data_IF_021788675356
#
_entry.id   IF_021788675356
#
_cell.length_a   1.000
_cell.length_b   1.000
_cell.length_c   1.000
_cell.angle_alpha   90.00
_cell.angle_beta   90.00
_cell.angle_gamma   90.00
#
_symmetry.space_group_name_H-M   'P 1'
#
loop_
_entity.id
_entity.type
_entity.pdbx_description
1 polymer ?
#
# COMPACT_ATOMS: atom_id res chain seq x y z
N UNK A 1 -22.65 13.37 -30.81
CA UNK A 1 -22.96 12.69 -29.46
C UNK A 1 -21.68 11.92 -28.96
N UNK A 2 -20.46 12.68 -28.48
CA UNK A 2 -19.34 11.69 -27.98
C UNK A 2 -19.92 10.86 -26.86
N UNK A 3 -20.37 9.68 -27.14
CA UNK A 3 -20.45 8.59 -25.36
C UNK A 3 -19.03 8.47 -24.79
N UNK A 4 -18.43 9.53 -23.92
CA UNK A 4 -17.33 8.83 -23.16
C UNK A 4 -18.09 7.89 -22.32
N UNK A 5 -17.51 6.97 -22.40
CA UNK A 5 -17.52 5.43 -21.96
C UNK A 5 -17.30 5.66 -20.66
N UNK A 6 -18.19 5.40 -20.06
CA UNK A 6 -18.13 4.77 -18.16
C UNK A 6 -17.55 3.84 -18.05
N UNK A 7 -15.95 3.62 -18.62
CA UNK A 7 -14.88 1.95 -17.93
C UNK A 7 -13.95 2.79 -17.43
N UNK A 8 -14.09 4.05 -16.58
CA UNK A 8 -13.00 4.46 -15.36
C UNK A 8 -13.24 4.50 -13.63
N UNK A 9 -14.91 3.84 -13.99
CA UNK A 9 -15.30 4.17 -12.43
C UNK A 9 -15.28 2.75 -11.67
N UNK A 10 -14.48 1.32 -11.71
CA UNK A 10 -14.30 0.60 -11.22
C UNK A 10 -12.55 0.39 -10.85
N UNK A 11 -11.78 1.74 -10.72
CA UNK A 11 -10.49 1.81 -10.16
C UNK A 11 -11.38 2.17 -8.96
N UNK A 12 -11.62 1.16 -7.46
CA UNK A 12 -10.94 1.72 -6.26
C UNK A 12 -9.51 1.71 -6.20
N UNK A 13 -9.06 3.65 -6.26
CA UNK A 13 -7.88 3.47 -6.13
C UNK A 13 -7.16 2.71 -4.88
N UNK A 14 -6.40 2.25 -4.97
CA UNK A 14 -5.47 1.56 -4.19
C UNK A 14 -4.81 3.17 -3.96
N UNK A 15 -4.95 3.68 -2.78
CA UNK A 15 -4.18 5.06 -3.24
C UNK A 15 -3.02 4.53 -1.90
N UNK A 16 -1.82 4.65 -2.40
CA UNK A 16 -0.50 4.33 -2.34
C UNK A 16 0.24 5.42 -1.34
N UNK A 17 0.83 5.91 -0.48
CA UNK A 17 1.48 6.81 0.21
C UNK A 17 2.79 6.74 0.31
N UNK A 18 3.76 6.99 -0.60
CA UNK A 18 5.41 6.21 -0.47
C UNK A 18 6.27 8.37 0.35
N UNK A 19 6.62 7.46 1.30
CA UNK A 19 7.80 8.69 2.17
C UNK A 19 8.87 8.41 2.27
N UNK A 20 9.91 9.58 1.89
CA UNK A 20 11.31 9.03 1.69
C UNK A 20 11.74 9.66 3.17
N UNK A 21 12.43 8.90 3.86
CA UNK A 21 12.97 8.90 5.12
C UNK A 21 14.64 9.18 5.43
N UNK A 22 15.31 9.81 5.84
CA UNK A 22 16.52 10.36 5.93
C UNK A 22 18.02 9.57 5.88
N UNK A 23 17.33 8.45 6.09
CA UNK A 23 18.54 7.42 5.95
C UNK A 23 18.12 6.35 5.13
N UNK A 24 17.94 6.50 3.87
CA UNK A 24 17.43 5.26 3.10
C UNK A 24 16.79 4.30 3.19
N UNK A 25 15.21 4.61 4.41
CA UNK A 25 14.03 3.73 4.67
C UNK A 25 13.08 5.19 3.93
N UNK A 26 12.02 4.17 3.82
CA UNK A 26 10.82 4.42 3.48
C UNK A 26 9.31 4.07 3.72
N UNK A 27 8.62 4.91 4.20
CA UNK A 27 7.37 4.49 4.65
C UNK A 27 6.73 4.54 3.82
N UNK A 28 5.65 3.30 3.97
CA UNK A 28 4.59 3.18 2.41
C UNK A 28 3.46 2.96 3.63
N UNK A 29 2.04 3.69 2.90
CA UNK A 29 0.77 3.60 3.61
C UNK A 29 0.48 3.23 2.04
N UNK A 30 -0.78 1.99 2.08
CA UNK A 30 -1.78 1.86 1.42
C UNK A 30 -3.24 1.45 1.90
N UNK A 31 -4.28 1.83 1.27
CA UNK A 31 -5.66 1.73 1.37
C UNK A 31 -5.98 0.55 0.20
N UNK A 32 -6.98 -0.56 0.87
CA UNK A 32 -6.74 -1.63 0.47
C UNK A 32 -8.76 -2.06 0.79
N UNK A 33 -9.57 -2.87 0.59
CA UNK A 33 -10.47 -3.27 0.63
C UNK A 33 -9.96 -4.98 1.26
N UNK A 34 -10.35 -5.36 2.24
CA UNK A 34 -9.91 -6.37 2.80
C UNK A 34 -10.73 -7.49 2.44
N UNK A 35 -10.14 -8.52 1.71
CA UNK A 35 -11.14 -10.02 1.42
C UNK A 35 -11.42 -10.34 2.53
N UNK A 36 -10.37 -10.62 3.82
CA UNK A 36 -10.88 -11.08 5.22
C UNK A 36 -10.27 -9.80 6.14
N UNK A 37 -12.11 -9.28 6.39
CA UNK A 37 -11.90 -7.95 7.37
C UNK A 37 -11.43 -8.69 8.53
N UNK A 38 -11.75 -9.67 8.92
CA UNK A 38 -11.28 -10.13 10.20
C UNK A 38 -9.23 -10.05 10.40
N UNK A 39 -8.51 -10.38 9.47
CA UNK A 39 -7.44 -10.46 9.53
C UNK A 39 -7.03 -9.94 8.01
N UNK A 40 -6.33 -8.31 8.03
CA UNK A 40 -6.50 -7.51 6.68
C UNK A 40 -4.78 -8.02 6.19
N UNK A 41 -3.96 -8.05 7.58
CA UNK A 41 -2.37 -8.14 7.51
C UNK A 41 -1.89 -8.89 6.29
N UNK A 42 -2.46 -10.09 6.07
CA UNK A 42 -1.55 -11.05 4.95
C UNK A 42 -1.72 -10.21 3.21
N UNK A 43 -3.26 -9.67 2.96
CA UNK A 43 -2.89 -8.94 1.86
C UNK A 43 -2.78 -7.61 2.06
N UNK A 44 -2.65 -6.78 3.00
CA UNK A 44 -2.09 -5.68 3.33
C UNK A 44 -0.45 -5.49 3.26
N UNK A 45 0.10 -6.85 3.84
CA UNK A 45 1.67 -7.00 3.35
C UNK A 45 2.25 -7.14 2.19
N UNK A 46 1.56 -8.60 1.95
CA UNK A 46 1.90 -8.36 -0.19
C UNK A 46 1.99 -6.73 -0.75
N UNK A 47 0.74 -6.04 -0.81
CA UNK A 47 0.40 -4.94 -1.08
C UNK A 47 1.95 -4.02 -0.70
N UNK A 48 2.20 -3.87 0.54
CA UNK A 48 3.23 -2.60 0.96
C UNK A 48 4.48 -3.22 0.79
N UNK A 49 4.55 -4.42 0.40
CA UNK A 49 5.89 -5.42 -0.25
C UNK A 49 6.15 -4.58 -1.05
N UNK A 50 5.24 -4.88 -1.98
CA UNK A 50 5.15 -4.71 -3.92
C UNK A 50 5.84 -3.13 -3.76
N UNK A 51 5.04 -2.36 -3.33
CA UNK A 51 4.95 -0.52 -3.10
C UNK A 51 6.38 -0.77 -2.68
N UNK A 52 7.21 -1.15 -1.61
CA UNK A 52 8.39 -1.38 -1.12
C UNK A 52 9.42 -1.80 -2.29
N UNK A 53 9.30 -2.62 -3.16
CA UNK A 53 10.34 -3.03 -4.08
C UNK A 53 10.05 -1.78 -5.43
N UNK A 54 8.79 -1.41 -5.79
CA UNK A 54 8.86 -0.45 -6.54
C UNK A 54 9.33 1.06 -5.92
N UNK A 55 9.68 0.93 -5.08
CA UNK A 55 10.06 2.89 -4.44
C UNK A 55 11.79 2.08 -4.06
N UNK A 56 12.09 0.85 -3.95
CA UNK A 56 13.58 0.65 -3.59
C UNK A 56 14.07 0.43 -4.95
N UNK A 57 13.20 0.21 -5.98
CA UNK A 57 14.68 0.14 -6.88
C UNK A 57 15.59 -0.39 -7.28
N UNK A 58 16.30 0.13 -7.68
CA UNK A 58 18.28 0.14 -7.91
C UNK A 58 18.97 0.55 -6.74
N UNK A 59 18.31 1.09 -5.57
CA UNK A 59 19.06 1.05 -4.21
C UNK A 59 18.97 0.05 -3.36
N UNK A 60 18.20 -1.09 -3.61
CA UNK A 60 18.58 -2.72 -3.28
C UNK A 60 17.35 -3.40 -3.20
N UNK A 61 17.02 -4.27 -2.21
CA UNK A 61 16.21 -5.12 -2.24
C UNK A 61 15.27 -4.15 -0.76
N UNK A 62 14.17 -4.48 -0.99
CA UNK A 62 13.30 -3.57 0.57
C UNK A 62 13.39 -4.60 2.01
N UNK A 63 13.98 -4.26 2.85
CA UNK A 63 13.98 -4.86 4.72
C UNK A 63 13.08 -4.34 5.40
N UNK A 64 12.60 -5.16 5.86
CA UNK A 64 11.47 -4.09 6.85
C UNK A 64 12.13 -3.68 7.89
N UNK A 65 11.89 -3.16 8.79
CA UNK A 65 12.67 -2.18 9.43
C UNK A 65 11.79 -2.48 11.13
N UNK A 66 10.32 -3.33 10.86
CA UNK A 66 9.15 -3.08 11.70
C UNK A 66 8.50 -3.86 11.08
N UNK A 67 6.94 -4.75 12.23
CA UNK A 67 5.80 -5.08 11.67
C UNK A 67 5.15 -3.88 11.23
N UNK A 68 4.52 -4.35 10.06
CA UNK A 68 3.62 -3.51 9.25
C UNK A 68 2.41 -3.39 10.28
N UNK A 69 1.56 -1.78 10.16
CA UNK A 69 0.65 -1.81 11.03
C UNK A 69 -0.85 -1.20 10.59
N UNK A 70 -2.06 -1.55 11.30
CA UNK A 70 -3.44 -0.83 10.58
C UNK A 70 -3.49 0.15 10.85
N UNK A 71 -3.64 1.47 10.17
CA UNK A 71 -3.25 2.97 10.43
C UNK A 71 -4.79 3.24 10.60
N UNK A 72 -5.63 2.96 9.70
CA UNK A 72 -7.03 3.46 9.45
C UNK A 72 -7.90 2.33 9.16
N UNK A 73 -9.45 2.32 9.52
CA UNK A 73 -10.09 1.79 8.43
C UNK A 73 -11.39 2.68 8.51
N UNK A 74 -11.99 2.63 6.75
CA UNK A 74 -12.88 3.40 6.46
C UNK A 74 -13.82 3.01 6.51
N UNK A 75 -15.31 3.16 5.84
CA UNK A 75 -16.22 2.54 5.16
C UNK A 75 -16.57 3.69 3.80
N UNK A 76 -16.18 2.75 2.47
CA UNK A 76 -16.53 3.41 1.22
C UNK A 76 -17.25 2.50 0.66
N UNK A 77 -18.09 2.78 0.15
CA UNK A 77 -19.06 2.04 -0.90
C UNK A 77 -19.69 0.40 -0.29
N UNK A 78 -20.10 0.82 0.93
CA UNK A 78 -20.96 -0.30 2.03
C UNK A 78 -19.45 -1.68 1.91
N UNK A 79 -18.61 -0.99 1.79
CA UNK A 79 -16.86 -2.19 1.82
C UNK A 79 -16.17 -1.92 3.48
N UNK A 80 -15.71 -2.31 3.79
CA UNK A 80 -14.57 -1.67 4.82
C UNK A 80 -13.28 -1.77 4.22
N UNK A 81 -12.91 -0.28 3.51
CA UNK A 81 -11.00 -0.09 3.71
C UNK A 81 -10.38 -0.24 4.90
N UNK A 82 -9.26 -1.13 4.31
CA UNK A 82 -8.20 -0.86 5.49
C UNK A 82 -7.00 -0.25 4.82
N UNK A 83 -6.58 0.81 5.76
CA UNK A 83 -5.56 1.35 5.16
C UNK A 83 -4.06 1.11 6.27
N UNK A 84 -2.89 0.37 5.92
CA UNK A 84 -2.13 0.11 6.64
C UNK A 84 -0.83 0.75 6.12
N UNK A 85 0.45 0.70 7.04
CA UNK A 85 1.65 1.48 7.24
C UNK A 85 2.67 0.41 6.90
N UNK A 86 3.86 0.36 6.43
CA UNK A 86 5.01 -0.23 6.58
C UNK A 86 5.88 0.63 6.45
N UNK A 87 7.60 0.22 7.62
CA UNK A 87 8.56 1.34 7.13
C UNK A 87 9.90 -0.08 6.39
N UNK A 88 10.42 -0.06 5.59
CA UNK A 88 11.37 -0.08 4.69
C UNK A 88 12.89 0.03 4.75
N UNK A 89 13.47 -0.87 4.75
CA UNK A 89 15.30 0.00 4.33
C UNK A 89 15.23 -0.29 3.21
N UNK A 90 15.99 0.01 1.89
CA UNK A 90 16.54 0.20 0.50
C UNK A 90 17.86 -0.82 0.93
N UNK A 91 18.22 -1.76 1.07
CA UNK A 91 19.77 -2.23 1.17
C UNK A 91 20.24 -3.13 0.10
N UNK A 92 21.47 -3.17 -0.44
CA UNK A 92 22.29 -3.59 -1.81
C UNK A 92 22.74 -5.07 -0.91
N UNK A 93 22.12 -5.83 -1.80
CA UNK A 93 22.81 -7.55 -1.18
C UNK A 93 24.30 -7.94 -1.10
#
# INVERSE_FOLDING_TARGET
MLGLTFAALAMLEQASAIIWKNDGTVEITTSFVATDPRNPFPQGTVLLLSKAKEACGDKGAPVPVGEPVVVGITIAEGKPQVAMSGTYACRQG
#
